data_IF_003744846351
#
_entry.id   IF_003744846351
#
_cell.length_a   1.000
_cell.length_b   1.000
_cell.length_c   1.000
_cell.angle_alpha   90.00
_cell.angle_beta   90.00
_cell.angle_gamma   90.00
#
_symmetry.space_group_name_H-M   'P 1'
#
loop_
_entity.id
_entity.type
_entity.pdbx_description
1 polymer ?
#
# COMPACT_ATOMS: atom_id res chain seq x y z
N UNK A 1 -2.58 -17.65 -21.21
CA UNK A 1 -3.09 -16.94 -21.19
C UNK A 1 -2.50 -15.80 -20.64
N UNK A 2 -2.48 -14.66 -21.86
CA UNK A 2 -2.09 -13.31 -21.32
C UNK A 2 -3.70 -12.33 -20.37
N UNK A 3 -2.71 -12.66 -18.96
CA UNK A 3 -3.52 -11.54 -18.13
C UNK A 3 -4.10 -10.58 -19.18
N UNK A 4 -5.30 -10.27 -18.97
CA UNK A 4 -5.91 -8.82 -19.98
C UNK A 4 -5.13 -7.72 -18.78
N UNK A 5 -4.99 -6.77 -19.98
CA UNK A 5 -4.10 -5.47 -19.18
C UNK A 5 -5.25 -4.54 -18.47
N UNK A 6 -4.97 -4.35 -17.41
CA UNK A 6 -5.67 -3.07 -16.98
C UNK A 6 -6.14 -1.85 -16.96
N UNK A 7 -6.50 -1.15 -16.57
CA UNK A 7 -7.04 0.31 -17.18
C UNK A 7 -6.28 1.23 -16.08
N UNK A 8 -5.65 1.81 -16.40
CA UNK A 8 -4.19 2.87 -15.93
C UNK A 8 -4.88 3.41 -14.08
N UNK A 9 -4.32 2.86 -13.35
CA UNK A 9 -4.62 3.42 -11.93
C UNK A 9 -4.88 5.19 -11.85
N UNK A 10 -5.84 5.84 -11.77
CA UNK A 10 -5.61 7.62 -12.11
C UNK A 10 -5.52 7.98 -10.87
N UNK A 11 -4.73 7.38 -9.59
CA UNK A 11 -4.10 7.85 -8.52
C UNK A 11 -2.72 7.52 -8.27
N UNK A 12 -1.92 6.84 -9.58
CA UNK A 12 -0.41 6.74 -9.55
C UNK A 12 -0.31 7.87 -10.53
N UNK A 13 0.92 7.77 -10.89
CA UNK A 13 1.84 8.61 -11.95
C UNK A 13 1.38 7.87 -13.59
N UNK A 14 0.90 8.58 -14.30
CA UNK A 14 1.15 8.00 -15.93
C UNK A 14 2.58 7.74 -16.07
N UNK A 15 2.79 6.38 -16.85
CA UNK A 15 4.12 5.70 -16.96
C UNK A 15 4.33 6.03 -18.72
N UNK A 16 5.14 6.50 -19.51
CA UNK A 16 5.04 6.22 -20.79
C UNK A 16 6.46 4.97 -20.92
N UNK A 17 6.91 4.35 -19.95
CA UNK A 17 7.51 2.88 -20.57
C UNK A 17 7.45 2.58 -18.66
N UNK A 18 7.17 0.74 -18.73
CA UNK A 18 7.10 0.05 -18.20
C UNK A 18 8.38 0.19 -17.09
N UNK A 19 8.41 0.29 -15.95
CA UNK A 19 9.05 0.07 -14.49
C UNK A 19 9.61 -1.61 -14.65
N UNK A 20 10.64 -2.34 -14.21
CA UNK A 20 11.45 -3.39 -13.94
C UNK A 20 11.54 -3.45 -12.60
N UNK A 21 12.21 -4.45 -12.14
CA UNK A 21 12.57 -5.01 -11.57
C UNK A 21 14.01 -5.05 -11.83
N UNK A 22 14.83 -4.10 -12.92
CA UNK A 22 16.07 -3.58 -13.03
C UNK A 22 16.49 -2.03 -12.93
N UNK A 23 15.22 -1.53 -12.91
CA UNK A 23 15.30 0.10 -13.14
C UNK A 23 15.10 -0.13 -11.30
N UNK A 24 14.84 -1.10 -10.53
CA UNK A 24 14.37 -0.82 -9.16
C UNK A 24 15.79 -1.38 -8.11
N UNK A 25 16.60 -1.90 -9.02
CA UNK A 25 17.70 -2.33 -8.39
C UNK A 25 18.46 -1.67 -8.56
N UNK A 26 18.72 -0.96 -9.73
CA UNK A 26 19.22 0.39 -10.30
C UNK A 26 19.51 1.90 -9.16
N UNK A 27 18.49 1.60 -8.41
CA UNK A 27 18.15 3.14 -7.21
C UNK A 27 19.28 2.07 -5.95
N UNK A 28 19.39 1.19 -5.80
CA UNK A 28 20.17 0.84 -4.69
C UNK A 28 19.33 1.42 -3.56
N UNK A 29 20.42 0.93 -2.55
CA UNK A 29 19.66 1.74 -1.05
C UNK A 29 19.14 2.96 -0.75
N UNK A 30 19.26 3.96 -1.71
CA UNK A 30 18.13 5.52 -1.58
C UNK A 30 16.40 5.11 -1.88
N UNK A 31 16.24 5.77 -0.43
CA UNK A 31 15.08 5.54 0.54
C UNK A 31 14.21 6.77 -0.30
N UNK A 32 14.85 8.17 -0.73
CA UNK A 32 14.24 9.52 -0.65
C UNK A 32 12.75 9.37 -1.89
N UNK A 33 12.93 10.39 -2.14
CA UNK A 33 11.98 10.74 -3.25
C UNK A 33 11.88 10.23 -4.48
N UNK A 34 13.17 10.18 -5.10
CA UNK A 34 13.46 9.19 -6.40
C UNK A 34 12.66 7.85 -6.52
N UNK A 35 12.97 7.21 -5.23
CA UNK A 35 12.55 5.89 -4.08
C UNK A 35 10.99 5.80 -4.62
N UNK A 36 10.53 6.80 -3.67
CA UNK A 36 8.90 6.88 -3.69
C UNK A 36 7.88 7.11 -5.32
N UNK A 37 8.63 8.03 -6.20
CA UNK A 37 8.43 7.88 -7.30
C UNK A 37 8.59 7.00 -7.98
N UNK A 38 9.52 5.75 -8.01
CA UNK A 38 9.72 4.40 -9.08
C UNK A 38 8.21 3.42 -8.59
N UNK A 39 8.44 3.43 -7.13
CA UNK A 39 7.62 2.77 -6.80
C UNK A 39 5.79 2.62 -7.12
N UNK A 40 5.55 4.13 -7.17
CA UNK A 40 4.38 4.21 -7.54
C UNK A 40 4.48 3.95 -9.02
N UNK A 41 5.34 4.31 -10.16
CA UNK A 41 5.33 3.88 -11.40
C UNK A 41 5.53 2.29 -11.62
N UNK A 42 6.26 1.54 -10.88
CA UNK A 42 6.66 0.38 -10.87
C UNK A 42 5.17 -0.34 -10.45
N UNK A 43 4.25 0.34 -9.63
CA UNK A 43 2.53 -0.04 -9.14
C UNK A 43 2.08 0.09 -10.49
N UNK A 44 2.13 1.37 -10.95
CA UNK A 44 1.31 1.33 -11.77
C UNK A 44 1.77 0.21 -13.21
N UNK A 45 2.48 0.15 -14.11
CA UNK A 45 3.17 -1.06 -14.23
C UNK A 45 2.93 -2.55 -13.91
N UNK A 46 2.96 -2.68 -12.96
CA UNK A 46 2.21 -3.98 -12.39
C UNK A 46 0.92 -4.24 -12.77
N UNK A 47 0.28 -3.52 -11.98
CA UNK A 47 -1.38 -3.22 -11.93
C UNK A 47 -1.93 -2.90 -13.88
N UNK A 48 -1.07 -2.67 -14.89
CA UNK A 48 -1.25 -2.49 -16.01
C UNK A 48 -1.05 -4.13 -16.40
N UNK A 49 0.01 -4.88 -16.45
CA UNK A 49 0.42 -6.07 -16.44
C UNK A 49 -0.59 -6.93 -15.74
N UNK A 50 -1.58 -6.46 -15.39
CA UNK A 50 -2.66 -8.05 -14.55
C UNK A 50 -2.28 -8.33 -13.38
N UNK A 51 -1.33 -7.88 -12.46
CA UNK A 51 -0.72 -8.22 -11.38
C UNK A 51 -0.82 -7.28 -10.40
N UNK A 52 -2.04 -7.44 -9.62
CA UNK A 52 -2.38 -6.53 -8.59
C UNK A 52 -1.63 -6.59 -7.11
N UNK A 53 -1.59 -8.35 -7.24
CA UNK A 53 -0.83 -8.12 -5.25
C UNK A 53 0.87 -7.49 -5.58
N UNK A 54 0.89 -7.63 -6.95
CA UNK A 54 2.83 -7.10 -6.85
C UNK A 54 2.48 -5.55 -7.34
N UNK A 55 1.69 -5.13 -7.78
CA UNK A 55 1.13 -3.50 -7.45
C UNK A 55 0.84 -2.88 -5.96
N UNK A 56 0.33 -3.55 -5.42
CA UNK A 56 -0.18 -3.39 -3.78
C UNK A 56 1.43 -3.77 -3.45
N UNK A 57 2.37 -4.88 -3.44
CA UNK A 57 3.66 -4.72 -2.61
C UNK A 57 4.98 -3.67 -3.10
N UNK A 58 4.63 -2.96 -4.45
CA UNK A 58 5.04 -1.49 -4.55
C UNK A 58 4.41 -0.58 -3.72
N UNK A 59 3.47 -0.32 -3.78
CA UNK A 59 2.82 1.01 -2.62
C UNK A 59 3.16 0.41 -1.07
N UNK A 60 3.53 -0.98 -0.65
CA UNK A 60 3.84 -0.86 0.47
C UNK A 60 5.23 -0.36 0.72
N UNK A 61 6.34 -1.02 -0.66
CA UNK A 61 7.38 -0.39 -0.36
C UNK A 61 7.83 1.36 -0.47
N UNK A 62 6.72 1.98 -1.52
CA UNK A 62 6.66 3.00 -1.60
C UNK A 62 6.64 4.21 0.06
N UNK A 63 5.55 3.39 0.74
CA UNK A 63 5.43 3.86 2.00
C UNK A 63 6.32 3.44 3.12
N UNK A 64 7.55 3.10 2.72
CA UNK A 64 8.71 2.83 3.61
C UNK A 64 9.98 4.22 3.34
N UNK A 65 9.56 5.05 2.18
CA UNK A 65 10.29 6.14 1.66
C UNK A 65 10.27 6.96 2.90
N UNK A 66 12.06 7.54 2.67
CA UNK A 66 12.25 8.39 3.49
C UNK A 66 11.88 9.86 2.79
N UNK A 67 10.80 10.43 3.32
CA UNK A 67 10.32 11.45 2.83
C UNK A 67 9.82 12.72 3.91
N UNK A 68 10.15 13.96 3.24
CA UNK A 68 9.62 14.69 4.51
C UNK A 68 8.02 15.51 4.59
N UNK A 69 7.34 15.38 3.09
CA UNK A 69 6.27 15.61 3.38
C UNK A 69 6.14 17.26 3.15
N UNK A 70 7.16 17.81 2.40
CA UNK A 70 7.17 19.46 1.59
C UNK A 70 7.88 18.85 -0.01
N UNK A 71 7.95 17.70 -0.37
CA UNK A 71 8.11 17.72 -1.56
C UNK A 71 7.39 17.67 -2.72
N UNK A 72 6.95 18.61 -3.61
CA UNK A 72 5.64 19.31 -4.46
C UNK A 72 5.44 17.69 -5.15
N UNK A 73 6.03 17.20 -5.10
CA UNK A 73 5.04 16.01 -5.95
C UNK A 73 4.11 15.30 -5.08
N UNK A 74 4.20 15.07 -4.08
CA UNK A 74 2.98 14.76 -2.88
C UNK A 74 2.03 15.65 -2.50
N UNK A 75 2.05 16.86 -3.22
CA UNK A 75 0.49 17.13 -3.62
C UNK A 75 -0.17 17.08 -4.82
N UNK A 76 0.35 16.06 -5.79
CA UNK A 76 -0.08 15.52 -6.84
C UNK A 76 -0.58 13.50 -6.02
N UNK A 77 0.54 13.45 -5.89
CA UNK A 77 0.86 11.69 -5.11
C UNK A 77 1.18 11.53 -3.87
N UNK A 78 0.31 11.94 -3.05
CA UNK A 78 0.55 11.76 -1.21
C UNK A 78 0.69 10.43 -1.49
N UNK A 79 0.55 9.71 -0.06
CA UNK A 79 1.01 8.64 0.67
C UNK A 79 -0.21 7.37 0.16
N UNK A 80 0.17 6.63 -0.53
CA UNK A 80 -0.68 6.23 -1.45
C UNK A 80 -2.21 5.22 -1.28
N UNK A 81 -2.47 5.59 0.04
CA UNK A 81 -3.96 4.92 0.41
C UNK A 81 -5.09 5.37 -0.73
N UNK A 82 -5.36 6.13 -1.76
CA UNK A 82 -6.14 6.14 -2.41
C UNK A 82 -5.82 5.25 -3.66
N UNK A 83 -4.49 4.91 -4.01
CA UNK A 83 -4.11 4.37 -4.94
C UNK A 83 -4.48 2.34 -4.61
N UNK A 84 -4.32 2.25 -3.24
CA UNK A 84 -4.84 0.90 -2.24
C UNK A 84 -5.80 0.85 -2.44
N UNK A 85 -6.77 1.62 -1.96
CA UNK A 85 -8.00 1.70 -2.08
C UNK A 85 -8.42 1.62 -3.51
N UNK A 86 -8.63 2.19 -4.74
CA UNK A 86 -8.95 1.66 -5.86
C UNK A 86 -8.20 0.68 -5.99
N UNK A 87 -7.44 0.35 -6.23
CA UNK A 87 -7.08 -1.54 -7.03
C UNK A 87 -7.38 -2.15 -5.67
N UNK A 88 -7.77 -1.97 -4.98
CA UNK A 88 -9.09 -3.32 -4.25
C UNK A 88 -10.31 -2.94 -4.67
N UNK A 89 -10.94 -1.62 -4.92
CA UNK A 89 -12.33 -1.91 -5.54
C UNK A 89 -12.31 -2.32 -7.12
N UNK A 90 -11.17 -1.86 -7.58
CA UNK A 90 -11.16 -2.58 -9.09
C UNK A 90 -10.77 -3.95 -9.38
N UNK A 91 -10.20 -4.09 -8.31
CA UNK A 91 -9.93 -5.99 -8.51
C UNK A 91 -10.64 -6.86 -9.02
N UNK A 92 -9.20 -7.48 -10.44
CA UNK A 92 -9.86 -8.52 -11.43
C UNK A 92 -9.70 -10.23 -10.94
N UNK A 93 -9.54 -10.26 -9.38
CA UNK A 93 -9.32 -11.68 -9.04
C UNK A 93 -10.23 -12.69 -9.17
N UNK A 94 -11.61 -11.69 -9.36
CA UNK A 94 -13.00 -12.53 -10.25
C UNK A 94 -12.66 -13.08 -11.41
N UNK A 95 -11.62 -12.49 -12.10
CA UNK A 95 -11.17 -12.76 -13.61
C UNK A 95 -10.24 -13.33 -13.77
N UNK A 96 -9.47 -13.89 -12.44
CA UNK A 96 -8.40 -14.46 -12.71
C UNK A 96 -6.65 -13.95 -12.50
N UNK A 97 -7.03 -13.02 -12.37
CA UNK A 97 -5.88 -12.00 -11.88
C UNK A 97 -5.88 -12.04 -9.99
N UNK A 98 -4.52 -13.02 -9.93
CA UNK A 98 -3.96 -13.38 -8.45
C UNK A 98 -3.71 -11.89 -7.35
N UNK A 99 -4.52 -11.60 -6.78
CA UNK A 99 -4.60 -10.80 -5.30
C UNK A 99 -4.07 -11.05 -4.18
N UNK A 100 -3.59 -12.87 -4.07
CA UNK A 100 -3.36 -13.25 -2.43
C UNK A 100 -4.59 -12.58 -1.58
N UNK A 101 -4.40 -12.39 -0.36
CA UNK A 101 -5.32 -12.12 0.79
C UNK A 101 -4.37 -10.68 1.33
N UNK A 102 -5.29 -9.37 0.87
CA UNK A 102 -4.18 -8.31 1.70
C UNK A 102 -4.49 -8.28 2.93
N UNK A 103 -5.52 -8.15 3.20
CA UNK A 103 -5.69 -8.29 4.71
C UNK A 103 -5.38 -8.77 5.79
N UNK A 104 -4.70 -10.06 5.11
CA UNK A 104 -3.82 -10.82 6.11
C UNK A 104 -2.70 -10.62 6.07
N UNK A 105 -1.92 -10.26 4.88
CA UNK A 105 -0.70 -9.41 4.41
C UNK A 105 -0.38 -7.40 5.22
N UNK A 106 -1.29 -7.10 5.25
CA UNK A 106 -0.98 -5.86 5.82
C UNK A 106 -1.14 -5.79 8.09
N UNK A 107 -1.96 -7.55 8.05
CA UNK A 107 -1.88 -7.69 9.89
C UNK A 107 -0.17 -8.26 9.80
N UNK A 108 0.01 -8.92 8.80
CA UNK A 108 1.56 -9.61 9.43
C UNK A 108 2.74 -8.87 9.01
N UNK A 109 2.19 -7.88 8.37
CA UNK A 109 3.26 -7.10 7.93
C UNK A 109 3.45 -5.74 9.22
N UNK A 110 2.21 -5.17 9.56
CA UNK A 110 2.65 -4.56 10.94
C UNK A 110 2.53 -5.09 12.05
N UNK A 111 2.33 -6.85 12.35
CA UNK A 111 2.60 -6.66 13.96
C UNK A 111 4.61 -7.64 13.88
N UNK A 112 5.35 -7.65 12.46
CA UNK A 112 6.08 -8.33 12.49
C UNK A 112 7.26 -7.16 11.67
N UNK A 113 6.70 -5.88 11.85
CA UNK A 113 7.65 -4.76 11.53
C UNK A 113 8.93 -4.43 12.24
N UNK A 114 9.83 -4.35 11.49
CA UNK A 114 11.12 -4.23 11.95
C UNK A 114 12.22 -3.09 10.59
N UNK A 115 13.48 -2.67 11.25
CA UNK A 115 14.30 -1.82 10.64
C UNK A 115 13.78 -0.42 10.76
N UNK A 116 14.28 0.72 9.31
CA UNK A 116 14.31 1.85 9.68
C UNK A 116 12.91 2.29 9.94
N UNK A 117 12.67 3.48 10.35
CA UNK A 117 10.93 4.11 10.47
C UNK A 117 9.70 2.93 10.30
N UNK A 118 10.15 2.00 11.26
CA UNK A 118 9.11 0.66 12.04
C UNK A 118 8.18 1.55 12.88
N UNK A 119 8.36 2.23 13.19
CA UNK A 119 7.12 3.25 13.99
C UNK A 119 5.81 3.64 12.99
N UNK A 120 6.16 4.58 11.63
CA UNK A 120 5.09 4.93 11.24
C UNK A 120 5.04 4.02 9.96
N UNK A 121 5.34 2.75 9.99
CA UNK A 121 5.39 2.20 8.78
C UNK A 121 4.33 0.72 9.33
N UNK A 122 4.27 0.63 11.18
CA UNK A 122 3.55 -0.30 11.72
C UNK A 122 2.56 0.79 10.95
N UNK A 123 2.00 1.67 11.55
CA UNK A 123 0.65 2.24 11.52
C UNK A 123 -0.15 3.12 9.94
N UNK A 124 1.23 2.74 9.49
CA UNK A 124 0.97 2.90 7.78
C UNK A 124 -0.02 1.32 7.45
N UNK A 125 0.50 0.22 8.22
CA UNK A 125 0.40 -1.21 7.58
C UNK A 125 -1.05 -1.05 7.83
N UNK A 126 -1.55 -0.91 9.46
CA UNK A 126 -2.69 -0.63 9.66
C UNK A 126 -3.85 -0.21 9.38
N UNK A 127 -2.99 1.03 8.37
CA UNK A 127 -4.14 1.63 7.84
C UNK A 127 -4.45 1.13 6.84
N UNK A 128 -3.42 0.57 6.09
CA UNK A 128 -3.65 -0.25 5.06
C UNK A 128 -4.83 -1.48 5.36
N UNK A 129 -4.65 -2.15 6.22
CA UNK A 129 -5.21 -3.56 6.59
C UNK A 129 -6.67 -3.33 6.93
N UNK A 130 -7.15 -1.39 7.62
CA UNK A 130 -8.43 -0.67 7.79
C UNK A 130 -8.93 -0.10 6.18
N UNK A 131 -8.83 0.09 5.42
CA UNK A 131 -8.77 -0.14 4.52
C UNK A 131 -9.25 -0.99 3.41
N UNK A 132 -8.39 -2.23 3.60
CA UNK A 132 -8.94 -3.49 3.01
C UNK A 132 -10.19 -4.38 3.90
N UNK A 133 -10.45 -3.99 5.13
CA UNK A 133 -11.16 -4.56 5.99
C UNK A 133 -12.45 -4.04 5.43
N UNK A 134 -12.65 -2.83 5.18
CA UNK A 134 -13.43 -2.01 5.02
C UNK A 134 -14.35 -2.75 2.87
N UNK A 135 -13.31 -2.67 2.20
CA UNK A 135 -13.47 -3.40 0.71
C UNK A 135 -13.81 -4.45 0.70
N UNK A 136 -12.82 -5.05 1.20
CA UNK A 136 -13.20 -6.80 1.06
C UNK A 136 -13.76 -7.46 2.01
N UNK A 137 -14.74 -9.08 1.34
CA UNK A 137 -15.60 -9.50 2.18
C UNK A 137 -14.74 -9.84 3.12
N UNK A 138 -15.48 -10.32 4.60
CA UNK A 138 -14.40 -11.39 5.84
C UNK A 138 -14.45 -12.69 5.15
N UNK A 139 -15.39 -12.93 4.26
CA UNK A 139 -15.80 -14.48 3.59
C UNK A 139 -14.51 -15.00 2.69
N UNK A 140 -14.18 -14.10 1.99
CA UNK A 140 -13.33 -14.31 0.82
C UNK A 140 -11.74 -13.68 0.90
N UNK A 141 -11.26 -12.90 2.09
CA UNK A 141 -10.33 -12.00 2.62
C UNK A 141 -10.38 -11.93 4.77
N UNK A 142 -10.56 -13.22 4.70
CA UNK A 142 -10.65 -13.19 6.31
C UNK A 142 -9.53 -12.77 6.80
N UNK A 143 -9.31 -12.27 7.88
CA UNK A 143 -8.10 -11.90 9.08
C UNK A 143 -7.27 -12.98 9.46
N UNK A 144 -6.59 -12.80 10.29
CA UNK A 144 -5.47 -14.15 10.40
C UNK A 144 -6.25 -13.99 12.33
N UNK A 145 -7.38 -14.69 12.02
CA UNK A 145 -7.95 -15.17 13.58
C UNK A 145 -7.00 -16.03 14.64
N UNK A 146 -6.03 -17.00 14.12
CA UNK A 146 -4.91 -17.59 14.24
C UNK A 146 -4.06 -16.67 14.97
N UNK A 147 -3.28 -16.19 14.63
CA UNK A 147 -2.41 -14.77 14.86
C UNK A 147 -3.12 -14.12 15.79
N UNK A 148 -4.34 -13.43 16.15
CA UNK A 148 -5.41 -12.98 17.14
C UNK A 148 -5.42 -13.07 18.56
N UNK A 149 -5.61 -15.10 18.19
CA UNK A 149 -5.68 -16.17 19.25
C UNK A 149 -4.59 -16.12 20.11
N UNK A 150 -3.46 -16.67 18.90
CA UNK A 150 -2.12 -17.20 19.87
C UNK A 150 -1.19 -16.51 20.51
N UNK A 151 -1.36 -15.22 19.46
CA UNK A 151 -0.28 -14.08 19.94
C UNK A 151 -0.61 -13.07 20.59
N UNK A 152 -2.40 -13.02 21.07
CA UNK A 152 -3.09 -11.76 21.66
C UNK A 152 -2.61 -10.44 20.79
N UNK A 153 -2.76 -10.73 19.51
CA UNK A 153 -2.21 -9.47 18.43
C UNK A 153 -4.00 -8.72 18.74
N UNK A 154 -3.77 -7.31 19.13
CA UNK A 154 -4.75 -6.45 19.13
C UNK A 154 -4.61 -5.48 18.05
N UNK A 155 -5.60 -5.32 17.09
CA UNK A 155 -6.21 -4.99 15.94
C UNK A 155 -6.28 -3.35 16.59
N UNK A 156 -5.51 -2.33 16.22
CA UNK A 156 -6.03 -0.85 16.60
C UNK A 156 -7.38 0.00 15.79
N UNK A 157 -7.92 0.22 16.48
CA UNK A 157 -9.14 1.06 16.03
C UNK A 157 -8.91 1.70 14.78
N UNK A 158 -9.86 2.64 14.48
CA UNK A 158 -9.89 3.91 13.39
C UNK A 158 -9.19 4.90 13.92
N UNK A 159 -9.66 5.22 14.98
CA UNK A 159 -9.18 6.13 15.79
C UNK A 159 -7.73 6.41 16.60
N UNK A 160 -7.41 5.49 16.79
CA UNK A 160 -5.89 4.96 17.06
C UNK A 160 -4.88 5.10 16.23
N UNK A 161 -5.46 4.14 15.07
CA UNK A 161 -4.86 4.84 13.97
C UNK A 161 -4.61 6.34 13.69
N UNK A 162 -5.56 6.84 13.08
CA UNK A 162 -5.51 8.21 12.92
C UNK A 162 -4.58 8.65 13.99
N UNK A 163 -4.44 9.05 14.91
CA UNK A 163 -4.01 9.98 15.81
C UNK A 163 -2.42 9.57 15.62
N UNK A 164 -2.12 8.29 15.64
CA UNK A 164 -0.28 7.81 15.26
C UNK A 164 0.26 8.22 13.86
N UNK A 165 -1.03 8.11 13.03
CA UNK A 165 -0.52 8.88 11.43
C UNK A 165 0.10 10.40 11.21
N UNK A 166 -1.33 10.85 12.43
CA UNK A 166 -1.44 12.33 12.71
C UNK A 166 -0.04 12.73 13.35
N UNK A 167 0.35 12.16 14.09
CA UNK A 167 1.81 12.08 14.99
C UNK A 167 3.05 12.08 14.75
N UNK A 168 2.94 10.74 14.18
CA UNK A 168 4.07 10.04 13.46
C UNK A 168 4.41 10.54 11.67
N UNK A 169 3.44 10.65 11.05
CA UNK A 169 3.05 10.44 9.43
C UNK A 169 3.97 12.01 8.89
N UNK A 170 3.20 11.89 7.57
CA UNK A 170 3.65 12.77 7.13
C UNK A 170 2.56 14.32 7.60
N UNK A 171 2.97 15.80 7.21
CA UNK A 171 1.62 16.66 7.19
C UNK A 171 0.42 16.14 6.43
N UNK A 172 -0.40 16.50 6.38
CA UNK A 172 -1.94 15.87 5.86
C UNK A 172 -2.35 14.49 5.94
N UNK A 173 -1.14 13.55 5.98
CA UNK A 173 -1.43 12.14 5.90
C UNK A 173 -2.91 11.22 6.38
N UNK A 174 -2.68 11.61 7.51
CA UNK A 174 -3.81 10.87 8.26
C UNK A 174 -5.44 11.83 7.93
N UNK A 175 -5.45 12.62 7.88
CA UNK A 175 -6.97 13.60 6.37
C UNK A 175 -6.91 12.29 4.99
N UNK A 176 -5.37 12.13 4.71
CA UNK A 176 -5.77 11.28 3.12
C UNK A 176 -6.06 10.08 3.28
N UNK A 177 -5.92 9.35 4.36
CA UNK A 177 -6.16 8.38 4.91
C UNK A 177 -7.75 7.96 5.56
N UNK A 178 -8.16 9.02 6.01
CA UNK A 178 -9.53 9.05 6.66
C UNK A 178 -10.73 8.84 5.24
N UNK A 179 -10.30 9.56 4.62
CA UNK A 179 -11.33 10.10 3.16
C UNK A 179 -10.78 9.03 2.14
N UNK A 180 -9.93 7.78 2.30
CA UNK A 180 -9.94 5.94 1.57
C UNK A 180 -10.85 5.37 2.58
N UNK A 181 -10.87 5.85 3.88
CA UNK A 181 -12.40 4.85 4.62
C UNK A 181 -13.83 5.29 4.58
#
# INVERSE_FOLDING_TARGET
>A
MSLESNEPCPFLPKILKKVTAADSRALGDSKGLDFYKLCLEYSQSKWMEGLPAQALLQLNRAMSADLNGDEEFLDQFPIPYSSIKWILEQRTDKYGQFLGNPRRHWQHYASRMSGPRSNIRIWRSWACFAIASKILSDSDFPADEEQILNEGLIIPSESQIELNLKSLGLPRESNAWIQCL
#
